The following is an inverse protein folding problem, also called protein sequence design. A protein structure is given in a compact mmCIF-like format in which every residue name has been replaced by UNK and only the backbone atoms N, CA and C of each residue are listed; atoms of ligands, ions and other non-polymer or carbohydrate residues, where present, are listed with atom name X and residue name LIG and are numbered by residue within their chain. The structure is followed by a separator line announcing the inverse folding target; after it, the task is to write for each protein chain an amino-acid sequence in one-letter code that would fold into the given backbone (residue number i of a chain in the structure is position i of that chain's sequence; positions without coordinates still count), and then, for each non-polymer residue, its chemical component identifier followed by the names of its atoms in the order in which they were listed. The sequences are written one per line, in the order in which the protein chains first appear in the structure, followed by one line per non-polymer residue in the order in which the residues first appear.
data_IF_524436545836
#
_entry.id   IF_524436545836
#
_cell.length_a   1.000
_cell.length_b   1.000
_cell.length_c   1.000
_cell.angle_alpha   90.00
_cell.angle_beta   90.00
_cell.angle_gamma   90.00
#
_symmetry.space_group_name_H-M   'P 1'
#
loop_
_entity.id
_entity.type
_entity.pdbx_description
1 polymer ?
#
# COMPACT_ATOMS: atom_id res chain seq x y z
N UNK A 1 66.43 36.84 -16.17
CA UNK A 1 66.66 35.01 -16.22
C UNK A 1 65.69 34.47 -14.94
N UNK A 2 64.89 34.11 -15.57
CA UNK A 2 63.82 32.98 -15.18
C UNK A 2 63.64 32.71 -13.35
N UNK A 3 62.52 33.14 -13.07
CA UNK A 3 61.93 33.00 -11.78
C UNK A 3 61.04 31.30 -12.07
N UNK A 4 61.21 30.40 -11.00
CA UNK A 4 60.52 29.39 -10.78
C UNK A 4 59.46 29.52 -10.35
N UNK A 5 58.43 28.71 -11.40
CA UNK A 5 57.14 28.22 -10.70
C UNK A 5 56.77 26.97 -10.38
N UNK A 6 56.01 26.62 -9.40
CA UNK A 6 55.61 25.66 -8.41
C UNK A 6 54.60 24.83 -10.02
N UNK A 7 54.64 23.89 -10.17
CA UNK A 7 53.97 22.54 -10.99
C UNK A 7 52.21 22.76 -10.59
N UNK A 8 51.05 23.11 -10.95
CA UNK A 8 50.22 22.77 -10.69
C UNK A 8 49.24 21.47 -11.45
N UNK A 9 49.34 20.53 -10.84
CA UNK A 9 48.26 19.23 -10.85
C UNK A 9 47.30 19.56 -10.92
N UNK A 10 46.62 19.67 -12.09
CA UNK A 10 45.17 19.77 -12.11
C UNK A 10 44.50 18.69 -12.97
N UNK A 11 44.24 17.99 -11.92
CA UNK A 11 43.70 16.18 -12.18
C UNK A 11 42.30 16.65 -13.24
N UNK A 12 42.72 16.15 -14.57
CA UNK A 12 41.43 16.25 -15.90
C UNK A 12 40.29 15.38 -15.32
N UNK A 13 39.43 16.07 -14.86
CA UNK A 13 38.09 14.74 -14.90
C UNK A 13 37.37 14.93 -16.02
N UNK A 14 37.27 13.50 -17.04
CA UNK A 14 36.29 13.46 -18.00
C UNK A 14 35.34 13.81 -17.77
N UNK A 15 34.74 14.74 -18.59
CA UNK A 15 32.63 14.84 -18.45
C UNK A 15 32.21 13.63 -19.00
N UNK A 16 31.03 13.53 -18.41
CA UNK A 16 30.42 12.45 -18.89
C UNK A 16 29.99 13.02 -20.21
N UNK A 17 30.06 11.70 -20.98
CA UNK A 17 29.19 11.61 -22.51
C UNK A 17 27.89 11.00 -22.17
N UNK A 18 27.10 12.22 -22.68
CA UNK A 18 25.86 12.38 -22.78
C UNK A 18 25.43 11.38 -24.15
N UNK A 19 24.72 10.18 -23.67
CA UNK A 19 24.73 9.22 -24.55
C UNK A 19 23.37 10.33 -25.23
N UNK A 20 23.62 10.43 -26.94
CA UNK A 20 22.33 11.13 -27.56
C UNK A 20 21.24 9.97 -27.31
N UNK A 21 20.56 10.18 -26.98
CA UNK A 21 18.68 8.96 -26.65
C UNK A 21 18.23 8.97 -28.49
N UNK A 22 18.46 8.46 -29.27
CA UNK A 22 18.23 8.69 -30.81
C UNK A 22 16.85 8.70 -30.78
N UNK A 23 16.21 9.69 -31.53
CA UNK A 23 14.95 10.40 -31.39
C UNK A 23 13.81 9.17 -32.04
N UNK A 24 13.85 7.67 -32.14
CA UNK A 24 13.57 6.69 -32.48
C UNK A 24 12.58 6.20 -30.79
N UNK A 25 12.74 6.49 -29.93
CA UNK A 25 12.44 5.89 -28.79
C UNK A 25 10.65 6.88 -28.82
N UNK A 26 10.28 7.67 -29.36
CA UNK A 26 9.34 8.25 -29.54
C UNK A 26 7.75 7.54 -29.96
N UNK A 27 8.39 6.58 -31.17
CA UNK A 27 7.08 6.00 -31.58
C UNK A 27 6.79 4.48 -30.51
N UNK A 28 7.31 3.67 -30.00
CA UNK A 28 6.87 3.20 -29.11
C UNK A 28 6.48 3.65 -28.05
N UNK A 29 6.85 4.58 -27.61
CA UNK A 29 5.68 5.33 -26.32
C UNK A 29 4.56 5.32 -26.30
N UNK A 30 4.54 5.69 -27.84
CA UNK A 30 2.69 5.77 -28.62
C UNK A 30 2.10 4.71 -28.15
N UNK A 31 2.69 3.41 -29.04
CA UNK A 31 2.00 2.14 -29.15
C UNK A 31 1.98 1.38 -27.76
N UNK A 32 3.01 1.58 -26.72
CA UNK A 32 2.65 1.54 -25.24
C UNK A 32 1.44 2.02 -24.82
N UNK A 33 1.15 3.15 -25.39
CA UNK A 33 -0.26 4.08 -24.39
C UNK A 33 -1.49 4.10 -25.11
N UNK A 34 -1.49 3.27 -26.29
CA UNK A 34 -2.83 3.07 -27.21
C UNK A 34 -3.04 1.56 -26.84
N UNK A 35 -2.49 0.61 -26.27
CA UNK A 35 -2.82 -0.41 -25.72
C UNK A 35 -2.81 -0.71 -23.96
N UNK A 36 -4.02 -0.17 -23.32
CA UNK A 36 -5.09 -0.84 -22.09
C UNK A 36 -5.58 -1.36 -22.53
N UNK A 37 -5.81 -3.21 -22.99
CA UNK A 37 -6.37 -3.73 -22.85
C UNK A 37 -7.00 -3.88 -21.73
N UNK A 38 -8.70 -3.95 -21.50
CA UNK A 38 -9.48 -4.38 -20.77
C UNK A 38 -9.43 -6.12 -20.63
N UNK A 39 -7.85 -6.49 -19.71
CA UNK A 39 -7.52 -7.83 -19.60
C UNK A 39 -8.17 -8.72 -18.65
N UNK A 40 -9.69 -9.38 -18.95
CA UNK A 40 -9.68 -10.45 -18.10
C UNK A 40 -8.51 -11.24 -17.67
N UNK A 41 -7.97 -11.05 -16.52
CA UNK A 41 -6.97 -11.92 -16.16
C UNK A 41 -7.29 -13.32 -15.66
N UNK A 42 -6.95 -14.16 -16.76
CA UNK A 42 -6.74 -15.56 -16.04
C UNK A 42 -6.44 -15.98 -14.80
N UNK A 43 -6.09 -15.51 -13.95
CA UNK A 43 -6.02 -15.70 -12.52
C UNK A 43 -7.47 -15.49 -11.92
N UNK A 44 -8.02 -14.59 -12.35
CA UNK A 44 -9.77 -14.19 -11.91
C UNK A 44 -10.12 -15.32 -12.15
N UNK A 45 -9.98 -16.24 -13.32
CA UNK A 45 -10.63 -17.53 -13.23
C UNK A 45 -10.16 -19.00 -12.95
N UNK A 46 -9.04 -18.72 -11.84
CA UNK A 46 -8.59 -19.89 -11.51
C UNK A 46 -8.96 -19.41 -9.44
N UNK A 47 -9.23 -18.17 -9.15
CA UNK A 47 -9.31 -18.18 -7.17
C UNK A 47 -9.86 -19.11 -6.94
N UNK A 48 -11.61 -19.85 -7.66
CA UNK A 48 -12.38 -20.32 -6.81
C UNK A 48 -11.81 -21.74 -7.25
N UNK A 49 -10.71 -22.11 -7.60
CA UNK A 49 -10.32 -23.50 -7.39
C UNK A 49 -9.53 -23.42 -5.93
N UNK A 50 -9.13 -22.27 -5.29
CA UNK A 50 -8.33 -22.49 -3.66
C UNK A 50 -9.60 -21.99 -2.92
N UNK A 51 -10.29 -22.11 -2.95
CA UNK A 51 -11.67 -21.94 -1.81
C UNK A 51 -11.65 -23.21 -1.14
N UNK A 52 -12.23 -24.42 -2.24
CA UNK A 52 -12.63 -25.68 -1.50
C UNK A 52 -11.56 -25.93 -1.17
N UNK A 53 -10.03 -25.63 -0.86
CA UNK A 53 -9.07 -26.66 -0.01
C UNK A 53 -9.19 -25.92 1.12
N UNK A 54 -9.37 -25.24 1.62
CA UNK A 54 -9.41 -24.68 3.26
C UNK A 54 -10.89 -25.31 3.86
N UNK A 55 -11.82 -25.43 3.07
CA UNK A 55 -12.84 -26.53 3.82
C UNK A 55 -12.36 -28.03 3.66
N UNK A 56 -11.66 -28.53 3.04
CA UNK A 56 -10.93 -29.93 2.53
C UNK A 56 -10.43 -29.71 4.14
N UNK A 57 -9.21 -28.90 4.49
CA UNK A 57 -8.39 -29.32 5.13
C UNK A 57 -8.56 -29.11 6.73
N UNK A 58 -10.05 -28.18 6.62
CA UNK A 58 -10.94 -28.44 8.08
C UNK A 58 -10.86 -29.82 8.27
N UNK A 59 -11.79 -30.31 7.24
CA UNK A 59 -12.46 -31.30 7.20
C UNK A 59 -11.57 -32.59 7.69
N UNK A 60 -10.41 -32.97 6.72
CA UNK A 60 -9.45 -33.81 6.75
C UNK A 60 -8.87 -33.41 8.64
N UNK A 61 -8.41 -32.16 8.89
CA UNK A 61 -7.90 -31.89 10.42
C UNK A 61 -9.10 -32.73 11.39
N UNK A 62 -10.47 -32.61 11.05
CA UNK A 62 -11.24 -32.66 12.00
C UNK A 62 -11.44 -34.61 12.34
N UNK A 63 -10.87 -34.98 11.16
CA UNK A 63 -11.57 -36.74 11.15
C UNK A 63 -9.32 -37.06 11.77
N UNK A 64 -8.45 -36.16 10.87
CA UNK A 64 -7.53 -36.50 12.05
C UNK A 64 -7.53 -36.39 13.09
N UNK A 65 -8.08 -35.67 13.75
CA UNK A 65 -8.25 -35.27 15.23
C UNK A 65 -9.23 -36.22 15.97
N UNK A 66 -10.29 -36.80 15.56
CA UNK A 66 -11.07 -38.19 16.25
C UNK A 66 -10.03 -39.17 15.87
N UNK A 67 -9.02 -39.40 15.20
CA UNK A 67 -8.54 -40.34 15.09
C UNK A 67 -7.19 -40.08 16.03
N UNK A 68 -6.17 -38.98 16.65
CA UNK A 68 -5.67 -38.99 17.42
C UNK A 68 -5.84 -37.02 17.86
N UNK A 69 -6.57 -37.89 19.40
CA UNK A 69 -7.08 -36.68 20.28
C UNK A 69 -5.41 -36.07 20.68
N UNK A 70 -5.35 -35.05 21.49
CA UNK A 70 -4.55 -34.20 21.60
C UNK A 70 -4.16 -34.69 23.00
N UNK A 71 -2.87 -34.57 23.34
CA UNK A 71 -2.17 -34.80 24.83
C UNK A 71 -1.55 -33.54 25.25
N UNK A 72 -1.43 -32.40 24.01
CA UNK A 72 -0.85 -31.02 25.00
C UNK A 72 -2.18 -30.13 25.30
N UNK A 73 -1.63 -29.47 26.29
CA UNK A 73 -2.39 -28.35 26.49
C UNK A 73 -3.01 -27.15 25.37
N UNK A 74 -3.99 -26.99 25.35
CA UNK A 74 -4.32 -25.66 23.71
C UNK A 74 -3.34 -24.35 24.01
N UNK A 75 -2.26 -24.32 23.03
CA UNK A 75 -1.82 -22.99 23.28
C UNK A 75 -2.54 -22.07 22.78
N UNK A 76 -3.57 -22.12 21.85
CA UNK A 76 -4.28 -20.74 21.31
C UNK A 76 -6.06 -21.23 22.01
N UNK A 77 -6.72 -20.16 22.26
CA UNK A 77 -8.22 -20.36 22.59
C UNK A 77 -8.83 -20.00 21.37
N UNK A 78 -8.86 -20.22 20.33
CA UNK A 78 -9.29 -20.20 19.09
C UNK A 78 -9.77 -21.72 19.22
N UNK A 79 -11.24 -21.61 18.84
CA UNK A 79 -11.84 -23.19 17.83
C UNK A 79 -11.15 -23.45 16.57
N UNK A 80 -11.12 -24.39 16.47
CA UNK A 80 -10.67 -25.14 14.86
C UNK A 80 -11.14 -24.45 13.67
N UNK A 81 -12.58 -24.08 13.80
CA UNK A 81 -12.81 -23.34 12.70
C UNK A 81 -12.96 -22.02 12.65
N UNK A 82 -12.60 -21.18 14.08
CA UNK A 82 -12.37 -19.89 13.92
C UNK A 82 -10.74 -19.76 13.05
N UNK A 83 -9.85 -20.89 13.53
CA UNK A 83 -8.37 -20.65 12.98
C UNK A 83 -8.89 -20.61 10.82
N UNK A 84 -9.15 -21.65 10.71
CA UNK A 84 -9.62 -21.87 9.29
C UNK A 84 -10.18 -20.40 8.63
N UNK A 85 -11.37 -19.90 9.30
CA UNK A 85 -11.86 -18.94 8.93
C UNK A 85 -11.00 -17.37 8.69
N UNK A 86 -10.36 -17.27 9.87
CA UNK A 86 -9.05 -15.98 9.90
C UNK A 86 -8.07 -16.61 8.64
N UNK A 87 -7.52 -17.87 8.66
CA UNK A 87 -6.63 -18.17 7.48
C UNK A 87 -7.18 -18.50 6.12
N UNK A 88 -8.02 -18.33 6.28
CA UNK A 88 -9.09 -18.53 4.66
C UNK A 88 -9.25 -16.96 4.30
N UNK A 89 -9.76 -15.93 5.21
CA UNK A 89 -9.88 -14.99 4.93
C UNK A 89 -8.74 -13.73 4.63
N UNK A 90 -7.10 -14.68 5.02
CA UNK A 90 -6.10 -13.93 5.31
C UNK A 90 -5.50 -14.52 3.79
N UNK A 91 -5.73 -15.81 3.48
CA UNK A 91 -5.33 -15.99 2.29
C UNK A 91 -6.13 -15.43 1.02
N UNK A 92 -7.49 -15.10 1.37
CA UNK A 92 -8.56 -14.58 0.20
C UNK A 92 -7.66 -13.23 -0.40
N UNK A 93 -7.27 -12.24 0.73
CA UNK A 93 -6.94 -10.78 0.46
C UNK A 93 -5.63 -10.54 0.18
N UNK A 94 -4.94 -11.90 0.64
CA UNK A 94 -3.09 -11.98 -0.15
C UNK A 94 -2.93 -12.23 -1.47
N UNK A 95 -3.87 -13.27 -1.37
CA UNK A 95 -4.21 -13.52 -3.23
C UNK A 95 -4.51 -12.14 -4.01
N UNK A 96 -5.75 -11.78 -3.54
CA UNK A 96 -6.37 -10.55 -4.20
C UNK A 96 -5.73 -9.50 -4.63
N UNK A 97 -4.48 -9.40 -2.82
CA UNK A 97 -3.78 -7.88 -3.03
C UNK A 97 -2.58 -8.54 -4.65
N UNK A 98 -2.32 -9.83 -4.63
CA UNK A 98 -0.95 -10.09 -5.35
C UNK A 98 -1.96 -9.87 -6.86
N UNK A 99 -2.83 -10.40 -6.97
CA UNK A 99 -3.87 -10.14 -8.31
C UNK A 99 -3.30 -8.85 -8.99
N UNK A 100 -4.13 -8.08 -8.11
CA UNK A 100 -3.82 -6.45 -8.40
C UNK A 100 -2.44 -5.85 -8.30
N UNK A 101 -1.50 -6.39 -7.46
CA UNK A 101 0.43 -6.61 -8.00
C UNK A 101 0.87 -6.36 -9.31
N UNK A 102 0.34 -7.61 -9.97
CA UNK A 102 0.10 -8.39 -11.61
C UNK A 102 -0.19 -7.76 -12.41
N UNK A 103 -1.65 -6.85 -12.31
CA UNK A 103 -1.87 -5.56 -13.22
C UNK A 103 -1.21 -4.77 -13.19
N UNK A 104 -0.02 -4.03 -11.83
CA UNK A 104 0.28 -3.15 -11.87
C UNK A 104 1.46 -3.15 -12.69
N UNK A 105 2.59 -4.30 -12.89
CA UNK A 105 3.77 -3.83 -13.83
C UNK A 105 3.09 -4.37 -15.37
N UNK A 106 1.58 -4.48 -15.91
CA UNK A 106 1.58 -4.94 -16.91
C UNK A 106 0.73 -3.41 -17.77
N UNK A 107 0.42 -2.76 -16.26
CA UNK A 107 -0.37 -1.49 -17.00
C UNK A 107 0.43 -0.29 -16.61
N UNK A 108 1.05 0.57 -17.84
CA UNK A 108 1.95 1.72 -17.26
C UNK A 108 1.47 2.89 -16.91
N UNK A 109 -0.22 2.87 -17.05
CA UNK A 109 -0.41 4.41 -16.13
C UNK A 109 -0.74 3.95 -14.56
N UNK A 110 -0.93 2.46 -14.31
CA UNK A 110 -0.35 2.28 -12.73
C UNK A 110 0.69 1.86 -12.35
N UNK A 111 1.79 1.55 -12.70
CA UNK A 111 3.16 1.55 -12.57
C UNK A 111 3.49 3.01 -12.35
N UNK A 112 2.89 4.21 -13.46
CA UNK A 112 3.20 5.53 -12.92
C UNK A 112 2.87 6.15 -11.93
N UNK A 113 1.67 5.59 -11.35
CA UNK A 113 1.03 5.82 -9.99
C UNK A 113 1.66 5.58 -8.99
N UNK A 114 2.44 4.14 -9.01
CA UNK A 114 2.66 3.97 -8.18
C UNK A 114 4.38 4.21 -7.48
N UNK A 115 4.97 4.69 -8.89
CA UNK A 115 5.93 4.60 -8.98
C UNK A 115 6.24 6.35 -8.48
N UNK A 116 5.56 7.00 -8.68
CA UNK A 116 5.04 8.58 -7.90
C UNK A 116 4.49 8.53 -6.99
N UNK A 117 4.28 7.97 -6.21
CA UNK A 117 3.92 7.51 -4.79
C UNK A 117 5.15 6.87 -4.40
N UNK A 118 6.07 6.01 -4.95
CA UNK A 118 7.04 5.37 -4.37
C UNK A 118 8.15 6.81 -4.25
N UNK A 119 8.46 7.61 -5.57
CA UNK A 119 9.36 8.63 -5.78
C UNK A 119 9.25 9.81 -4.37
N UNK A 120 7.53 10.69 -4.53
CA UNK A 120 6.97 11.27 -3.67
C UNK A 120 7.72 10.86 -1.41
N UNK A 121 7.33 9.60 -1.74
CA UNK A 121 7.97 9.51 -0.27
C UNK A 121 9.14 9.13 -0.37
N UNK A 122 10.46 8.86 -1.36
CA UNK A 122 11.51 8.80 -0.98
C UNK A 122 11.71 10.20 -1.17
N UNK A 123 11.25 11.30 -1.52
CA UNK A 123 11.89 13.14 -1.60
C UNK A 123 11.29 13.18 -0.06
N UNK A 124 10.17 12.93 0.27
CA UNK A 124 9.81 13.72 1.63
C UNK A 124 10.79 12.77 2.68
N UNK A 125 10.78 11.58 2.55
CA UNK A 125 11.94 10.60 3.44
C UNK A 125 13.32 11.28 3.66
N UNK A 126 13.86 11.67 2.50
CA UNK A 126 15.10 12.41 2.26
C UNK A 126 14.86 14.43 3.48
N UNK A 127 13.75 14.85 2.77
CA UNK A 127 13.65 16.09 3.00
C UNK A 127 12.24 16.78 4.45
N UNK A 128 13.41 16.85 5.17
CA UNK A 128 12.39 16.84 6.98
C UNK A 128 11.59 18.01 6.85
N UNK A 129 11.91 18.70 5.37
CA UNK A 129 11.08 19.98 6.05
C UNK A 129 9.76 20.18 4.81
N UNK A 130 9.76 19.36 3.87
CA UNK A 130 8.26 18.70 3.49
C UNK A 130 7.53 17.89 4.19
N UNK A 131 8.76 16.90 4.85
CA UNK A 131 7.41 16.20 5.70
C UNK A 131 6.72 16.86 6.90
N UNK A 132 7.61 18.03 7.21
CA UNK A 132 6.93 19.22 8.38
C UNK A 132 5.62 19.79 7.60
N UNK A 133 5.73 20.34 6.52
CA UNK A 133 4.99 21.11 5.39
C UNK A 133 3.57 19.85 5.07
N UNK A 134 3.65 19.16 5.17
CA UNK A 134 2.91 18.00 4.69
C UNK A 134 2.09 17.30 5.78
N UNK A 135 3.10 17.01 6.73
CA UNK A 135 1.97 16.92 8.24
C UNK A 135 1.67 17.80 8.72
N UNK A 136 1.88 19.05 8.63
CA UNK A 136 2.43 20.22 9.10
C UNK A 136 1.56 21.29 9.01
N UNK A 137 0.35 21.26 7.55
CA UNK A 137 0.35 22.50 6.80
C UNK A 137 0.02 23.77 7.89
N UNK A 138 0.73 24.93 7.07
CA UNK A 138 0.57 26.13 8.19
C UNK A 138 -0.72 26.75 7.36
N UNK A 139 -1.93 27.02 8.53
CA UNK A 139 -3.06 27.50 8.59
C UNK A 139 -3.75 26.23 8.25
N UNK A 140 -5.39 26.26 9.12
CA UNK A 140 -6.52 25.39 8.47
C UNK A 140 -6.76 25.98 7.54
N UNK A 141 -6.14 24.43 6.72
CA UNK A 141 -6.87 24.75 5.26
C UNK A 141 -8.26 24.74 5.94
N UNK A 142 -8.97 26.03 4.58
CA UNK A 142 -10.42 25.56 4.68
C UNK A 142 -10.91 24.57 4.22
N UNK A 143 -11.96 24.13 5.12
CA UNK A 143 -11.93 22.45 4.65
C UNK A 143 -12.56 22.29 3.17
N UNK A 144 -11.45 22.09 2.51
CA UNK A 144 -11.72 22.09 0.96
C UNK A 144 -12.99 20.85 0.64
N UNK A 145 -13.51 21.45 -0.47
CA UNK A 145 -14.75 20.44 -1.33
C UNK A 145 -14.38 19.08 -1.72
N UNK A 146 -13.36 18.64 -1.39
CA UNK A 146 -13.10 17.13 -1.19
C UNK A 146 -12.89 16.62 -0.71
N UNK A 147 -12.79 16.92 1.24
CA UNK A 147 -13.70 16.26 2.11
C UNK A 147 -14.00 15.21 1.74
N UNK A 148 -14.29 14.29 1.91
CA UNK A 148 -15.77 13.27 1.91
C UNK A 148 -16.42 13.66 3.26
N UNK A 149 -17.75 14.70 2.93
CA UNK A 149 -18.43 15.18 3.91
C UNK A 149 -18.52 14.18 4.96
N UNK A 150 -17.75 14.17 5.92
CA UNK A 150 -18.42 13.26 6.66
C UNK A 150 -19.09 14.10 7.40
N UNK A 151 -20.31 12.32 6.83
CA UNK A 151 -21.56 12.21 7.45
C UNK A 151 -21.29 12.18 8.94
N UNK A 152 -22.47 12.77 9.73
CA UNK A 152 -22.15 12.82 10.97
C UNK A 152 -22.48 12.12 11.63
N UNK A 153 -21.72 10.71 12.23
CA UNK A 153 -22.08 9.18 12.81
C UNK A 153 -20.80 8.31 13.25
N UNK A 154 -20.81 7.71 13.48
CA UNK A 154 -20.21 6.43 14.08
C UNK A 154 -19.72 5.94 12.69
N UNK A 155 -20.70 5.10 11.59
CA UNK A 155 -20.49 4.40 11.02
C UNK A 155 -19.53 5.31 9.81
N UNK A 156 -19.43 6.88 9.49
CA UNK A 156 -18.83 7.46 8.86
C UNK A 156 -17.15 7.69 9.40
N UNK A 157 -17.59 7.29 10.45
CA UNK A 157 -15.75 7.49 11.09
C UNK A 157 -15.15 6.33 11.10
N UNK A 158 -15.87 4.89 11.46
CA UNK A 158 -15.49 3.86 11.07
C UNK A 158 -14.79 3.41 9.67
N UNK A 159 -15.49 3.74 8.43
CA UNK A 159 -15.34 4.09 6.76
C UNK A 159 -13.98 4.95 6.95
N UNK A 160 -13.93 6.20 8.24
CA UNK A 160 -12.40 7.40 7.20
C UNK A 160 -11.71 6.25 8.22
N UNK A 161 -11.61 5.39 8.92
CA UNK A 161 -10.59 4.79 9.47
C UNK A 161 -10.11 3.61 9.18
N UNK A 162 -11.13 3.23 8.35
CA UNK A 162 -10.81 1.87 7.64
C UNK A 162 -10.10 2.10 6.07
N UNK A 163 -10.51 3.14 5.59
CA UNK A 163 -10.00 3.73 4.42
C UNK A 163 -8.60 4.26 4.94
N UNK A 164 -8.45 5.26 6.19
CA UNK A 164 -7.46 6.05 6.53
C UNK A 164 -6.10 5.05 7.58
N UNK A 165 -6.42 3.58 7.62
CA UNK A 165 -5.54 2.77 8.92
C UNK A 165 -4.06 3.60 8.44
N UNK A 166 -3.54 4.00 7.42
CA UNK A 166 -1.95 4.33 7.64
C UNK A 166 -1.55 5.83 7.71
N UNK A 167 -2.89 6.63 7.05
CA UNK A 167 -2.12 8.33 7.28
C UNK A 167 -3.19 8.78 8.10
N UNK A 168 -2.61 10.02 8.75
CA UNK A 168 -3.26 10.73 9.70
C UNK A 168 -4.54 12.03 8.72
N UNK A 169 -5.34 12.38 9.38
CA UNK A 169 -6.07 13.31 8.94
C UNK A 169 -5.40 14.65 8.33
N UNK A 170 -3.90 15.23 8.93
CA UNK A 170 -2.85 15.87 8.82
C UNK A 170 -2.09 15.98 7.48
N UNK A 171 -1.93 14.19 7.35
CA UNK A 171 -1.23 14.10 6.14
C UNK A 171 -1.96 14.20 4.92
N UNK A 172 -3.26 13.25 5.12
CA UNK A 172 -4.10 13.28 3.70
C UNK A 172 -4.60 14.93 3.35
N UNK A 173 -4.61 15.82 4.23
CA UNK A 173 -5.19 17.42 3.89
C UNK A 173 -4.02 17.69 3.61
N UNK A 174 -2.61 17.75 3.70
CA UNK A 174 -1.13 17.87 3.03
C UNK A 174 -1.06 17.75 1.27
N UNK A 175 -1.22 16.41 1.43
CA UNK A 175 -1.66 15.57 0.03
C UNK A 175 -2.55 15.72 -0.66
N UNK A 176 -3.91 16.61 -0.20
CA UNK A 176 -4.68 17.16 -0.68
C UNK A 176 -4.63 18.21 -1.15
N UNK A 177 -3.64 19.15 -0.08
CA UNK A 177 -3.17 20.51 -1.13
C UNK A 177 -2.18 20.95 -1.36
N UNK A 178 -1.36 19.40 -1.52
CA UNK A 178 -0.20 19.42 -2.83
C UNK A 178 -0.38 19.33 -4.05
N UNK A 179 -1.34 18.53 -4.03
CA UNK A 179 -2.35 18.44 -5.48
C UNK A 179 -3.21 19.42 -5.92
N UNK A 180 -3.93 19.95 -4.64
CA UNK A 180 -4.68 21.21 -5.37
C UNK A 180 -4.15 22.39 -5.79
N UNK A 181 -3.15 22.44 -5.19
CA UNK A 181 -1.89 23.77 -5.94
C UNK A 181 -1.99 23.54 -7.46
N UNK A 182 -1.04 21.60 -7.51
CA UNK A 182 -0.90 22.10 -9.08
C UNK A 182 -1.96 21.85 -9.97
N UNK A 183 -3.10 21.67 -9.30
CA UNK A 183 -4.63 21.35 -9.63
C UNK A 183 -4.44 22.61 -10.89
N UNK A 184 -4.76 23.49 -10.16
CA UNK A 184 -5.46 25.34 -9.94
C UNK A 184 -4.07 25.99 -11.62
N UNK A 185 -2.96 25.47 -11.44
CA UNK A 185 -1.98 25.68 -12.96
C UNK A 185 -2.40 24.58 -14.03
N UNK A 186 -3.32 23.34 -14.10
CA UNK A 186 -3.90 22.49 -14.79
C UNK A 186 -5.42 23.24 -15.08
N UNK A 187 -6.43 23.42 -14.49
CA UNK A 187 -7.28 24.58 -14.54
C UNK A 187 -7.29 25.21 -15.66
N UNK A 188 -6.27 25.94 -15.39
CA UNK A 188 -6.12 27.24 -17.03
C UNK A 188 -6.04 26.38 -18.26
N UNK A 189 -5.67 25.36 -18.67
CA UNK A 189 -4.80 24.57 -19.71
C UNK A 189 -6.50 23.33 -19.91
N UNK A 190 -7.71 23.89 -19.19
CA UNK A 190 -8.71 23.13 -19.48
C UNK A 190 -9.18 21.46 -19.39
N UNK A 191 -8.10 21.67 -18.18
CA UNK A 191 -8.52 20.21 -17.66
C UNK A 191 -9.48 20.04 -16.20
N UNK A 192 -10.79 20.07 -16.86
CA UNK A 192 -12.03 20.52 -15.74
C UNK A 192 -12.52 18.50 -14.81
N UNK A 193 -11.40 18.50 -14.03
CA UNK A 193 -12.28 17.12 -12.93
C UNK A 193 -13.78 17.85 -12.41
N UNK A 194 -14.72 17.74 -13.21
CA UNK A 194 -16.38 18.72 -12.45
C UNK A 194 -17.02 17.48 -12.59
N UNK A 195 -16.71 16.32 -12.74
CA UNK A 195 -17.43 14.91 -12.41
C UNK A 195 -17.70 14.08 -11.19
N UNK A 196 -18.88 13.58 -10.57
CA UNK A 196 -19.07 13.28 -9.19
C UNK A 196 -17.94 11.83 -9.42
N UNK A 197 -17.82 10.99 -10.30
CA UNK A 197 -16.61 10.26 -11.02
C UNK A 197 -15.11 10.87 -10.88
N UNK A 198 -14.81 11.78 -11.08
CA UNK A 198 -13.71 12.31 -10.81
C UNK A 198 -13.47 12.54 -9.36
N UNK A 199 -14.45 13.24 -8.74
CA UNK A 199 -14.10 13.54 -7.27
C UNK A 199 -14.04 12.23 -6.44
N UNK A 200 -14.31 10.78 -6.64
CA UNK A 200 -14.04 9.87 -6.21
C UNK A 200 -12.97 9.11 -6.58
N UNK A 201 -12.47 9.44 -7.48
CA UNK A 201 -11.00 9.04 -8.08
C UNK A 201 -9.78 9.96 -7.23
N UNK A 202 -9.94 11.19 -7.26
CA UNK A 202 -9.46 12.40 -6.56
C UNK A 202 -9.41 11.80 -5.18
N UNK A 203 -10.22 11.42 -4.31
CA UNK A 203 -10.28 10.41 -3.12
C UNK A 203 -9.42 9.95 -2.87
N UNK A 204 -9.60 8.57 -4.03
CA UNK A 204 -8.34 7.91 -3.71
C UNK A 204 -7.64 7.96 -4.34
N UNK A 205 -6.91 8.65 -5.04
CA UNK A 205 -5.60 9.06 -5.50
C UNK A 205 -4.74 10.38 -3.92
N UNK A 206 -6.03 10.96 -3.26
CA UNK A 206 -5.33 11.43 -2.35
C UNK A 206 -5.21 10.60 -1.41
N UNK A 207 -6.03 9.51 -0.79
CA UNK A 207 -5.91 8.42 0.25
C UNK A 207 -4.49 7.45 -0.37
N UNK A 208 -4.49 7.19 -1.10
CA UNK A 208 -3.37 6.16 -1.82
C UNK A 208 -1.82 6.80 -1.64
N UNK A 209 -1.75 8.25 -2.07
CA UNK A 209 -0.75 8.92 -1.72
C UNK A 209 -0.29 9.17 -0.10
N UNK A 210 -1.39 9.51 0.62
CA UNK A 210 -1.54 9.99 2.10
C UNK A 210 -0.61 8.50 2.65
N UNK A 211 -1.07 7.47 2.69
CA UNK A 211 -0.77 6.08 3.11
C UNK A 211 0.75 6.08 2.58
N UNK A 212 0.57 5.86 0.85
CA UNK A 212 2.21 6.19 0.76
C UNK A 212 3.18 6.49 1.48
N UNK A 213 2.95 8.14 1.41
CA UNK A 213 4.14 9.23 2.31
C UNK A 213 4.01 8.81 3.83
N UNK A 214 2.76 8.33 4.46
CA UNK A 214 2.79 7.80 6.06
C UNK A 214 3.42 6.56 6.29
N UNK A 215 3.62 5.44 5.60
CA UNK A 215 4.58 4.28 5.53
C UNK A 215 5.97 4.97 5.76
N UNK A 216 6.80 4.25 6.19
CA UNK A 216 7.84 4.93 6.91
C UNK A 216 8.94 4.25 6.25
N UNK A 217 8.74 3.79 4.67
CA UNK A 217 9.54 2.96 4.39
C UNK A 217 9.12 2.48 3.08
N UNK A 218 8.65 3.40 1.88
CA UNK A 218 8.93 3.24 0.30
C UNK A 218 8.28 2.58 -0.13
N UNK A 219 8.33 1.06 -0.10
CA UNK A 219 8.10 -0.21 -0.89
C UNK A 219 8.74 -1.36 -0.43
N UNK A 220 9.55 -1.56 0.41
CA UNK A 220 10.29 -2.44 0.90
C UNK A 220 10.02 -2.50 2.38
N UNK A 221 9.33 -1.86 3.50
CA UNK A 221 9.00 -2.68 4.65
C UNK A 221 7.57 -1.88 4.85
N UNK A 222 6.73 -2.24 4.06
CA UNK A 222 5.35 -2.37 4.51
C UNK A 222 4.69 -3.39 5.62
N UNK A 223 6.04 -4.45 5.74
CA UNK A 223 5.89 -5.23 7.11
C UNK A 223 6.42 -4.48 8.25
N UNK A 224 7.13 -3.56 8.99
CA UNK A 224 8.07 -2.98 9.90
C UNK A 224 6.90 -1.91 10.68
N UNK A 225 5.78 -1.38 9.40
CA UNK A 225 4.43 -0.62 10.25
C UNK A 225 3.61 -1.28 10.19
N UNK A 226 3.48 -2.64 10.19
CA UNK A 226 2.05 -3.40 9.61
C UNK A 226 1.58 -3.11 11.36
N UNK A 227 0.58 -2.64 11.53
CA UNK A 227 0.10 -2.50 12.81
C UNK A 227 -0.35 -3.90 13.04
N UNK A 228 -0.64 -4.62 12.49
CA UNK A 228 -0.66 -6.37 12.74
C UNK A 228 0.68 -7.38 13.79
N UNK A 229 1.99 -6.21 13.16
CA UNK A 229 3.27 -6.54 14.17
C UNK A 229 2.88 -6.21 16.00
N UNK A 230 2.72 -4.84 16.27
CA UNK A 230 2.71 -4.73 17.35
C UNK A 230 1.88 -5.51 18.19
N UNK A 231 0.49 -6.04 17.33
CA UNK A 231 -1.21 -6.55 17.65
C UNK A 231 -0.07 -7.64 18.05
N UNK A 232 0.67 -8.35 17.14
CA UNK A 232 0.70 -9.97 17.28
C UNK A 232 2.13 -9.77 18.36
N UNK A 233 2.91 -9.06 18.75
CA UNK A 233 3.71 -9.07 19.45
C UNK A 233 2.82 -9.26 20.81
N UNK A 234 2.11 -8.01 21.32
CA UNK A 234 1.25 -8.29 22.59
C UNK A 234 0.83 -9.69 22.75
N UNK A 235 0.30 -10.07 20.99
CA UNK A 235 -0.48 -11.51 21.23
C UNK A 235 0.63 -12.78 22.29
N UNK A 236 2.03 -12.80 21.32
CA UNK A 236 3.11 -13.55 21.90
C UNK A 236 3.39 -13.42 23.27
N UNK A 237 3.30 -12.20 23.83
CA UNK A 237 3.79 -11.91 25.34
C UNK A 237 2.79 -12.33 26.07
N UNK A 238 1.23 -11.91 25.59
CA UNK A 238 0.16 -12.54 26.20
C UNK A 238 -0.24 -14.14 26.78
N UNK A 239 0.39 -14.87 25.85
CA UNK A 239 -0.03 -16.46 25.36
C UNK A 239 0.89 -16.95 26.44
N UNK A 240 2.24 -17.10 27.34
CA UNK A 240 2.66 -17.59 28.38
C UNK A 240 1.84 -17.04 29.36
N UNK A 241 1.06 -16.11 29.39
CA UNK A 241 0.49 -15.29 30.62
C UNK A 241 -0.81 -16.11 30.83
N UNK A 242 -1.67 -15.99 29.73
CA UNK A 242 -2.99 -16.78 29.32
C UNK A 242 -2.97 -18.31 29.81
N UNK A 243 -1.77 -18.82 29.52
CA UNK A 243 -1.56 -20.43 29.65
C UNK A 243 -0.87 -20.82 30.84
N UNK A 244 -0.43 -19.91 31.72
CA UNK A 244 -0.06 -20.31 32.63
C UNK A 244 -1.73 -19.89 34.01
N UNK A 245 -2.54 -18.14 33.53
CA UNK A 245 -3.77 -18.25 33.84
C UNK A 245 -4.79 -19.63 33.78
N UNK A 246 -4.73 -19.95 32.83
CA UNK A 246 -5.34 -21.50 32.91
C UNK A 246 -5.18 -22.41 33.60
N UNK A 247 -3.46 -22.45 33.98
CA UNK A 247 -3.13 -23.76 34.58
C UNK A 247 -3.43 -23.42 35.92
N UNK A 248 -3.39 -22.74 36.40
CA UNK A 248 -3.77 -22.43 37.95
C UNK A 248 -5.20 -21.58 38.46
N UNK A 249 -5.53 -20.44 37.57
CA UNK A 249 -7.21 -20.31 37.94
C UNK A 249 -7.92 -20.44 37.07
N UNK A 250 -8.25 -22.55 36.74
CA UNK A 250 -9.39 -22.69 35.81
C UNK A 250 -10.53 -22.47 36.30
N UNK A 251 -11.22 -21.93 35.28
CA UNK A 251 -13.01 -21.79 35.40
C UNK A 251 -12.77 -20.13 36.59
N UNK A 252 -12.07 -19.34 36.15
CA UNK A 252 -12.19 -17.71 36.97
C UNK A 252 -11.98 -17.03 35.81
N UNK A 253 -13.18 -15.62 36.19
CA UNK A 253 -13.46 -14.52 35.41
C UNK A 253 -12.41 -14.28 34.40
N UNK A 254 -10.77 -14.00 34.99
CA UNK A 254 -9.77 -13.46 34.62
C UNK A 254 -9.22 -14.72 33.31
N UNK A 255 -9.61 -15.59 33.48
CA UNK A 255 -9.48 -16.51 32.45
C UNK A 255 -10.25 -16.48 31.23
N UNK A 256 -11.87 -16.18 31.10
CA UNK A 256 -12.26 -15.33 30.41
C UNK A 256 -11.78 -14.34 29.67
N UNK A 257 -11.45 -13.33 30.44
CA UNK A 257 -10.55 -11.86 29.96
C UNK A 257 -9.54 -12.51 29.29
N UNK A 258 -8.52 -13.26 29.08
CA UNK A 258 -7.17 -13.33 28.90
C UNK A 258 -8.15 -14.27 27.35
N UNK A 259 -8.98 -14.93 27.47
CA UNK A 259 -9.34 -15.83 26.35
C UNK A 259 -9.88 -14.90 25.13
N UNK A 260 -10.87 -14.40 25.81
CA UNK A 260 -11.31 -13.15 25.28
C UNK A 260 -10.09 -11.90 24.32
N UNK A 261 -9.15 -11.59 24.93
CA UNK A 261 -8.15 -10.47 24.57
C UNK A 261 -7.17 -10.84 23.38
N UNK A 262 -6.56 -12.40 23.67
CA UNK A 262 -5.77 -13.50 22.90
C UNK A 262 -6.66 -13.12 21.29
N UNK A 263 -8.18 -13.58 21.34
CA UNK A 263 -8.91 -13.97 20.28
C UNK A 263 -9.17 -12.18 19.24
N UNK A 264 -9.29 -11.66 20.15
CA UNK A 264 -9.27 -9.91 19.54
C UNK A 264 -8.11 -9.76 18.90
N UNK A 265 -7.15 -10.23 19.85
CA UNK A 265 -5.48 -9.78 19.21
C UNK A 265 -5.01 -11.08 17.30
N UNK A 266 -5.71 -11.92 18.14
CA UNK A 266 -5.65 -12.83 16.49
C UNK A 266 -6.26 -12.46 15.61
N UNK A 267 -7.46 -12.23 15.75
CA UNK A 267 -8.48 -11.77 14.53
C UNK A 267 -7.98 -9.95 14.24
N UNK A 268 -7.37 -9.23 14.85
CA UNK A 268 -7.17 -7.97 15.14
C UNK A 268 -5.68 -8.12 13.65
N UNK A 269 -4.98 -8.85 14.78
CA UNK A 269 -3.36 -8.85 13.57
C UNK A 269 -3.74 -9.63 12.13
N UNK A 270 -4.49 -10.65 11.93
CA UNK A 270 -4.33 -11.45 11.18
C UNK A 270 -5.84 -10.64 10.17
N UNK A 271 -6.48 -9.46 10.33
CA UNK A 271 -7.47 -8.67 10.08
C UNK A 271 -6.52 -7.30 9.16
N UNK A 272 -5.89 -7.21 10.07
CA UNK A 272 -4.88 -5.48 9.97
C UNK A 272 -4.19 -6.33 8.84
N UNK A 273 -3.70 -7.43 9.10
CA UNK A 273 -2.35 -7.80 8.14
C UNK A 273 -2.58 -7.53 6.54
N UNK A 274 -3.67 -8.28 6.26
CA UNK A 274 -4.58 -8.84 5.10
C UNK A 274 -5.11 -7.97 4.50
N UNK A 275 -5.85 -7.29 5.32
CA UNK A 275 -6.64 -5.53 4.98
C UNK A 275 -5.90 -4.70 4.39
N UNK A 276 -4.62 -4.37 5.17
CA UNK A 276 -4.07 -2.65 5.06
C UNK A 276 -3.21 -2.85 4.26
N UNK A 277 -2.64 -4.30 3.20
CA UNK A 277 -2.42 -4.58 2.23
C UNK A 277 -3.12 -4.44 1.10
N UNK A 278 -4.19 -5.06 0.96
CA UNK A 278 -5.63 -4.84 0.34
C UNK A 278 -5.75 -3.75 -0.16
N UNK A 279 -5.83 -2.63 0.63
CA UNK A 279 -6.82 -1.73 0.32
C UNK A 279 -5.52 -1.06 0.12
N UNK A 280 -4.44 -0.70 0.35
CA UNK A 280 -3.24 0.04 -0.86
C UNK A 280 -3.33 0.04 -1.72
N UNK A 281 -3.25 -1.56 -2.21
CA UNK A 281 -2.66 -1.90 -3.68
C UNK A 281 -4.25 -1.49 -4.23
N UNK A 282 -5.85 -1.91 -3.69
CA UNK A 282 -6.57 -1.64 -4.64
C UNK A 282 -6.99 -0.01 -4.77
N UNK A 283 -6.86 0.97 -3.83
CA UNK A 283 -6.90 2.49 -4.10
C UNK A 283 -6.83 2.74 -5.12
N UNK A 284 -5.27 2.47 -5.54
CA UNK A 284 -4.61 2.64 -6.68
C UNK A 284 -5.61 1.36 -7.89
N UNK A 285 -6.00 0.48 -8.02
CA UNK A 285 -6.37 -0.22 -8.47
C UNK A 285 -7.48 -0.05 -9.26
N UNK A 286 -8.33 0.75 -8.03
CA UNK A 286 -10.05 1.35 -8.48
C UNK A 286 -10.16 2.30 -8.88
N UNK A 287 -8.97 3.80 -9.71
CA UNK A 287 -9.18 4.37 -9.72
C UNK A 287 -9.67 4.33 -11.52
N UNK A 288 -10.06 5.15 -11.97
CA UNK A 288 -11.28 5.09 -13.30
C UNK A 288 -10.21 5.77 -14.20
N UNK A 289 -9.84 7.03 -13.89
CA UNK A 289 -8.93 7.94 -14.81
C UNK A 289 -7.60 7.71 -14.68
N UNK A 290 -7.42 6.34 -14.57
CA UNK A 290 -5.70 6.12 -14.41
C UNK A 290 -5.29 7.19 -15.17
N UNK A 291 -4.68 7.28 -16.37
CA UNK A 291 -3.96 7.91 -17.73
C UNK A 291 -4.01 9.34 -16.75
N UNK A 292 -5.22 10.00 -16.83
CA UNK A 292 -5.32 11.08 -16.42
C UNK A 292 -4.40 11.61 -14.58
N UNK A 293 -4.89 10.60 -13.98
CA UNK A 293 -3.69 10.54 -12.65
C UNK A 293 -1.96 10.44 -13.09
N UNK A 294 -1.75 9.39 -13.72
CA UNK A 294 -0.58 9.32 -14.63
C UNK A 294 -0.01 10.46 -14.72
N UNK A 295 -0.52 10.93 -16.21
CA UNK A 295 -0.07 12.60 -16.36
C UNK A 295 0.24 13.73 -15.28
N UNK A 296 -0.57 13.82 -14.30
CA UNK A 296 -0.63 14.60 -13.24
C UNK A 296 0.96 14.20 -12.67
N UNK A 297 1.33 12.86 -12.04
CA UNK A 297 2.20 12.85 -11.71
C UNK A 297 3.66 12.97 -12.28
N UNK A 298 3.57 12.61 -13.68
CA UNK A 298 4.67 12.99 -14.40
C UNK A 298 5.28 14.49 -14.51
N UNK A 299 3.91 15.47 -14.45
CA UNK A 299 3.78 16.65 -14.26
C UNK A 299 4.56 17.02 -12.92
N UNK A 300 3.90 16.39 -11.70
CA UNK A 300 4.38 16.87 -10.60
C UNK A 300 6.13 16.28 -10.28
N UNK A 301 6.22 15.66 -11.31
CA UNK A 301 7.63 14.83 -11.00
C UNK A 301 8.16 14.70 -12.30
N UNK A 302 9.54 15.44 -12.68
CA UNK A 302 10.08 15.91 -13.45
C UNK A 302 10.60 14.82 -13.67
N UNK A 303 11.28 13.29 -14.88
CA UNK A 303 11.75 12.17 -14.87
C UNK A 303 10.84 10.52 -14.55
N UNK A 304 9.77 11.21 -14.27
CA UNK A 304 8.89 9.99 -13.93
C UNK A 304 8.83 8.98 -14.89
N UNK A 305 8.65 9.68 -16.00
CA UNK A 305 8.16 8.55 -17.51
C UNK A 305 9.13 7.28 -17.73
N UNK A 306 10.70 8.59 -17.27
CA UNK A 306 11.60 7.68 -18.10
C UNK A 306 12.24 6.29 -16.80
N UNK A 307 12.00 6.28 -15.55
CA UNK A 307 11.77 5.41 -14.49
C UNK A 307 11.01 4.26 -14.79
N UNK A 308 9.60 4.87 -14.94
CA UNK A 308 8.57 3.99 -15.25
C UNK A 308 8.80 3.26 -16.26
N UNK A 309 9.58 3.67 -17.20
CA UNK A 309 9.73 2.56 -18.63
C UNK A 309 10.93 1.46 -18.51
N UNK A 310 11.80 2.37 -17.56
CA UNK A 310 12.71 1.06 -17.12
C UNK A 310 12.54 0.02 -16.51
N UNK A 311 11.50 0.43 -15.08
CA UNK A 311 10.73 -0.48 -14.43
C UNK A 311 9.70 -1.73 -15.36
N UNK A 312 9.50 -1.43 -15.87
CA UNK A 312 8.38 -2.09 -16.70
C UNK A 312 9.60 -2.69 -17.91
N UNK A 313 10.36 -2.52 -18.25
CA UNK A 313 11.62 -3.11 -19.07
C UNK A 313 12.49 -4.26 -18.34
N UNK A 314 12.71 -3.45 -16.91
CA UNK A 314 13.41 -4.78 -16.46
C UNK A 314 12.47 -6.31 -15.69
N UNK A 315 11.32 -5.14 -15.59
CA UNK A 315 10.20 -6.30 -14.99
C UNK A 315 9.58 -7.51 -15.92
N UNK A 316 9.13 -7.08 -17.42
CA UNK A 316 9.24 -8.02 -18.32
C UNK A 316 10.10 -8.75 -19.08
N UNK A 317 11.31 -8.42 -18.84
CA UNK A 317 12.62 -8.81 -18.80
C UNK A 317 12.86 -10.03 -18.07
N UNK A 318 12.49 -10.29 -17.10
CA UNK A 318 12.80 -10.95 -16.14
C UNK A 318 11.52 -12.42 -15.97
N UNK A 319 10.46 -12.32 -17.07
CA UNK A 319 9.14 -13.21 -17.11
C UNK A 319 8.55 -13.63 -18.32
N UNK A 320 9.89 -13.27 -19.23
CA UNK A 320 10.15 -14.28 -20.56
C UNK A 320 11.12 -15.21 -20.76
#
# INVERSE_FOLDING_TARGET
MTEGSPENSSSKNPSPRYVAVDAESRDDSEILRQHSPRFTSKLSKTWHRFYPVIPLVYVGHIWFRRRMPRVLPRFTTLKLWEFYASWGLFSALTTETRHIQTQWIRDRDLATIQLGAFVIWQRNHRDLRVIQELKYPWGTPQRLDFYPQRKDGVLAEFIWWYNHMWSSEQTWRGVARMLSMHLDGMKQRSWDMHGAKDREDWDRIITFLANAIHGKNGGTNYLSQNMAFPVAQVLVCLTPIAMLARHIWARTMPVLWFNGLQRTLCYGAVYLRAVQEYQFYRYSANIEQKQKVAELLCRLLPGLDSEVDELIRVSLSKHV
#
